data_IF_560021559386
#
_entry.id   IF_560021559386
#
_cell.length_a   1.000
_cell.length_b   1.000
_cell.length_c   1.000
_cell.angle_alpha   90.00
_cell.angle_beta   90.00
_cell.angle_gamma   90.00
#
_symmetry.space_group_name_H-M   'P 1'
#
loop_
_entity.id
_entity.type
_entity.pdbx_description
1 polymer ?
#
# COMPACT_ATOMS: atom_id res chain seq x y z
N UNK A 1 -4.34 -9.35 11.02
CA UNK A 1 -3.38 -8.90 10.09
C UNK A 1 -3.35 -9.98 8.48
N UNK A 2 -3.22 -9.20 7.51
CA UNK A 2 -3.15 -9.76 6.71
C UNK A 2 -1.50 -9.69 5.95
N UNK A 3 -0.69 -10.93 5.58
CA UNK A 3 0.72 -10.65 5.14
C UNK A 3 1.02 -11.54 4.08
N UNK A 4 2.09 -11.48 3.17
CA UNK A 4 2.80 -12.56 2.87
C UNK A 4 3.70 -13.41 3.22
N UNK A 5 3.47 -14.51 2.87
CA UNK A 5 4.82 -15.42 3.65
C UNK A 5 5.06 -16.27 2.66
N UNK A 6 6.61 -16.73 2.50
CA UNK A 6 7.30 -17.62 1.79
C UNK A 6 7.68 -19.19 2.42
N UNK A 7 7.19 -19.44 3.37
CA UNK A 7 6.95 -20.96 3.78
C UNK A 7 6.62 -21.87 3.31
N UNK A 8 5.69 -21.77 1.88
CA UNK A 8 5.29 -22.98 1.06
C UNK A 8 6.25 -22.68 -0.17
N UNK A 9 7.78 -22.13 -0.40
CA UNK A 9 8.43 -21.67 -1.15
C UNK A 9 7.60 -20.98 -2.45
N UNK A 10 6.81 -20.00 -2.15
CA UNK A 10 6.17 -19.38 -3.02
C UNK A 10 5.30 -18.64 -2.04
N UNK A 11 4.60 -17.33 -2.76
CA UNK A 11 4.09 -15.99 -2.27
C UNK A 11 2.89 -16.52 -1.98
N UNK A 12 1.93 -16.56 -0.77
CA UNK A 12 0.93 -17.36 -0.50
C UNK A 12 0.62 -15.86 0.69
N UNK A 13 -0.84 -15.41 0.85
CA UNK A 13 -1.39 -14.88 1.18
C UNK A 13 -1.69 -14.61 2.47
N UNK A 14 -1.96 -15.17 3.63
CA UNK A 14 -2.48 -15.12 5.17
C UNK A 14 -3.37 -14.30 5.31
N UNK A 15 -4.20 -14.46 6.73
CA UNK A 15 -4.86 -14.02 7.53
C UNK A 15 -4.61 -14.73 8.86
N UNK A 16 -4.26 -13.97 9.69
CA UNK A 16 -4.22 -14.01 10.64
C UNK A 16 -4.84 -13.19 12.34
N UNK A 17 -5.46 -13.65 13.09
CA UNK A 17 -6.09 -13.42 14.41
C UNK A 17 -5.42 -13.28 14.92
N UNK A 18 -4.69 -11.83 15.30
CA UNK A 18 -4.14 -11.53 16.51
C UNK A 18 -4.59 -12.03 17.62
N UNK A 19 -6.12 -12.11 17.97
CA UNK A 19 -6.63 -12.64 18.75
C UNK A 19 -6.57 -13.81 19.56
N UNK A 20 -6.94 -14.19 18.41
CA UNK A 20 -6.70 -16.23 18.51
C UNK A 20 -5.56 -16.57 18.00
N UNK A 21 -4.27 -16.18 17.72
CA UNK A 21 -3.56 -16.73 17.23
C UNK A 21 -3.58 -17.80 16.08
N UNK A 22 -4.78 -17.70 15.65
CA UNK A 22 -5.17 -18.80 14.37
C UNK A 22 -4.94 -17.69 13.33
N UNK A 23 -4.83 -18.88 12.11
CA UNK A 23 -4.36 -18.49 10.82
C UNK A 23 -5.21 -19.21 9.71
N UNK A 24 -5.27 -18.71 8.74
CA UNK A 24 -6.02 -19.02 7.50
C UNK A 24 -5.17 -18.50 6.04
N UNK A 25 -5.02 -19.49 5.32
CA UNK A 25 -4.39 -19.14 3.87
C UNK A 25 -5.77 -18.62 2.77
N UNK A 26 -5.38 -16.81 2.62
CA UNK A 26 -6.64 -16.46 1.70
C UNK A 26 -5.89 -16.36 0.65
N UNK A 27 -4.79 -16.18 0.02
CA UNK A 27 -4.74 -16.63 -1.39
C UNK A 27 -3.33 -17.16 -1.62
N UNK A 28 -3.79 -18.20 -2.68
CA UNK A 28 -2.94 -19.90 -2.93
C UNK A 28 -3.21 -19.83 -4.20
N UNK A 29 -3.13 -18.94 -5.25
CA UNK A 29 -3.14 -19.25 -6.92
C UNK A 29 -2.20 -19.66 -7.03
N UNK A 30 -2.04 -19.95 -8.15
CA UNK A 30 -0.90 -20.97 -9.48
C UNK A 30 -0.08 -18.93 -9.70
N UNK A 31 0.99 -19.51 -9.12
CA UNK A 31 1.99 -17.71 -9.76
C UNK A 31 2.26 -17.27 -8.40
N UNK A 32 2.28 -16.11 -8.26
CA UNK A 32 2.51 -14.39 -7.51
C UNK A 32 1.35 -14.36 -6.42
N UNK A 33 1.05 -13.98 -5.04
CA UNK A 33 0.16 -13.65 -4.49
C UNK A 33 0.50 -12.70 -3.58
N UNK A 34 0.36 -11.75 -3.74
CA UNK A 34 0.92 -10.61 -2.43
C UNK A 34 0.13 -9.15 -2.33
N UNK A 35 1.14 -8.38 -1.90
CA UNK A 35 0.37 -6.84 -1.48
C UNK A 35 -1.17 -7.37 -1.07
N UNK A 36 -1.53 -8.04 -0.43
CA UNK A 36 -3.03 -8.00 0.59
C UNK A 36 -2.81 -6.11 1.31
N UNK A 37 -4.68 -5.70 1.26
CA UNK A 37 -5.08 -4.99 1.84
C UNK A 37 -6.35 -5.15 2.07
N UNK A 38 -6.51 -4.85 3.40
CA UNK A 38 -7.62 -4.80 4.19
C UNK A 38 -8.85 -3.62 3.28
N UNK A 39 -10.53 -4.36 3.11
CA UNK A 39 -11.46 -3.28 2.93
C UNK A 39 -11.85 -3.02 4.29
N UNK A 40 -12.39 -1.42 4.58
CA UNK A 40 -12.45 -1.12 6.02
C UNK A 40 -13.40 -1.52 7.34
N UNK A 41 -14.46 -2.62 6.23
CA UNK A 41 -15.54 -3.28 6.87
C UNK A 41 -14.67 -4.78 7.36
N UNK A 42 -13.18 -4.43 7.20
CA UNK A 42 -12.62 -6.31 7.18
C UNK A 42 -13.24 -7.15 6.72
N UNK A 43 -14.23 -7.24 5.78
CA UNK A 43 -14.95 -8.70 4.57
C UNK A 43 -14.19 -9.08 3.85
N UNK A 44 -13.74 -8.08 3.15
CA UNK A 44 -13.00 -8.26 1.54
C UNK A 44 -11.20 -7.51 1.68
N UNK A 45 -10.66 -8.82 1.41
CA UNK A 45 -9.13 -8.37 0.77
C UNK A 45 -8.76 -7.81 -0.86
N UNK A 46 -8.44 -6.87 -1.05
CA UNK A 46 -7.79 -6.49 -2.40
C UNK A 46 -6.00 -7.08 -2.17
N UNK A 47 -6.00 -7.77 -3.40
CA UNK A 47 -4.59 -8.57 -3.30
C UNK A 47 -4.05 -8.43 -5.05
N UNK A 48 -3.24 -8.76 -5.04
CA UNK A 48 -2.41 -9.12 -6.61
C UNK A 48 -1.62 -10.17 -7.01
N UNK A 49 -2.90 -10.97 -7.86
CA UNK A 49 -2.02 -11.88 -8.53
C UNK A 49 -1.84 -12.41 -9.71
N UNK A 50 -0.85 -12.98 -10.24
CA UNK A 50 -0.65 -13.51 -11.52
C UNK A 50 -1.01 -14.73 -11.84
N UNK A 51 -2.39 -15.28 -11.88
CA UNK A 51 -2.79 -16.29 -11.87
C UNK A 51 -2.88 -16.50 -13.33
N UNK A 52 -3.57 -15.01 -14.10
CA UNK A 52 -3.92 -15.13 -15.45
C UNK A 52 -2.98 -14.49 -16.17
N UNK A 53 -1.35 -14.54 -15.91
CA UNK A 53 -0.66 -14.05 -16.55
C UNK A 53 0.05 -12.77 -15.64
N UNK A 54 -0.02 -10.91 -16.28
CA UNK A 54 0.28 -9.95 -15.52
C UNK A 54 -0.06 -10.41 -14.18
N UNK A 55 1.06 -9.23 -13.19
CA UNK A 55 0.24 -8.87 -11.87
C UNK A 55 -0.82 -7.80 -12.15
N UNK A 56 -2.13 -8.66 -11.25
CA UNK A 56 -3.40 -7.62 -11.65
C UNK A 56 -4.05 -7.60 -10.19
N UNK A 57 -5.00 -6.50 -10.19
CA UNK A 57 -5.86 -6.51 -9.02
C UNK A 57 -6.86 -7.22 -8.92
N UNK A 58 -7.12 -8.26 -7.68
CA UNK A 58 -8.09 -9.28 -7.37
C UNK A 58 -8.92 -8.37 -6.20
N UNK A 59 -10.28 -8.49 -5.89
CA UNK A 59 -11.13 -9.28 -4.43
C UNK A 59 -11.17 -10.04 -4.24
N UNK A 60 -11.18 -10.78 -2.99
CA UNK A 60 -11.52 -12.17 -2.46
C UNK A 60 -12.05 -11.11 -0.84
N UNK A 61 -12.95 -12.50 -0.70
CA UNK A 61 -13.49 -12.63 0.83
C UNK A 61 -12.11 -12.89 1.85
N UNK A 62 -12.29 -12.21 3.14
CA UNK A 62 -11.78 -12.58 4.27
C UNK A 62 -11.27 -13.73 4.39
N UNK A 63 -12.10 -14.85 3.76
CA UNK A 63 -11.79 -16.54 4.43
C UNK A 63 -10.72 -16.89 2.58
N UNK A 64 -11.25 -16.47 1.57
CA UNK A 64 -10.14 -16.37 0.51
C UNK A 64 -10.99 -16.56 -0.27
N UNK A 65 -12.08 -16.84 -0.29
CA UNK A 65 -13.14 -16.98 -1.34
C UNK A 65 -13.77 -16.41 -2.39
N UNK A 66 -14.23 -16.10 -3.45
CA UNK A 66 -15.02 -15.18 -4.10
C UNK A 66 -13.81 -14.40 -4.94
N UNK A 67 -12.73 -14.78 -4.63
CA UNK A 67 -11.82 -14.08 -6.09
C UNK A 67 -12.21 -13.62 -7.17
N UNK A 68 -12.47 -11.82 -7.18
CA UNK A 68 -12.56 -11.31 -8.74
C UNK A 68 -11.84 -10.21 -9.15
N UNK A 69 -11.78 -10.39 -10.66
CA UNK A 69 -10.52 -9.80 -10.91
C UNK A 69 -11.21 -8.31 -10.95
N UNK A 70 -10.83 -7.34 -10.98
CA UNK A 70 -11.55 -5.76 -10.59
C UNK A 70 -11.15 -5.12 -11.95
N UNK A 71 -9.83 -5.40 -12.26
CA UNK A 71 -9.53 -4.37 -13.55
C UNK A 71 -8.34 -5.36 -14.56
N UNK A 72 -8.76 -5.31 -15.90
CA UNK A 72 -7.62 -5.72 -16.75
C UNK A 72 -6.87 -4.60 -17.51
N UNK A 73 -5.25 -4.84 -17.60
CA UNK A 73 -4.47 -4.25 -17.69
C UNK A 73 -3.36 -4.93 -18.60
N UNK A 74 -2.72 -4.54 -19.41
CA UNK A 74 -1.45 -4.58 -20.38
C UNK A 74 -0.10 -4.15 -19.04
N UNK A 75 -0.03 -3.50 -18.55
CA UNK A 75 0.59 -3.31 -17.14
C UNK A 75 0.83 -3.88 -15.81
N UNK A 76 1.37 -3.64 -15.27
CA UNK A 76 1.29 -4.23 -13.62
C UNK A 76 0.59 -3.49 -12.44
N UNK A 77 -0.01 -4.08 -12.36
CA UNK A 77 -1.26 -3.36 -11.19
C UNK A 77 -0.50 -3.90 -9.69
N UNK A 78 -0.12 -2.80 -9.05
CA UNK A 78 0.34 -3.44 -7.36
C UNK A 78 0.03 -2.50 -6.23
N UNK A 79 0.32 -3.21 -5.09
CA UNK A 79 0.02 -2.07 -4.00
C UNK A 79 -0.91 -1.29 -3.54
N UNK A 80 -2.75 -2.34 -3.59
CA UNK A 80 -3.34 -2.24 -3.56
C UNK A 80 -3.80 -0.87 -2.07
N UNK A 81 -4.68 -0.03 -1.91
CA UNK A 81 -5.22 0.39 -0.56
C UNK A 81 -6.49 0.36 -0.80
N UNK A 82 -7.39 0.39 -0.04
CA UNK A 82 -8.81 0.87 0.24
C UNK A 82 -9.04 2.26 0.64
N UNK A 83 -9.86 3.25 -0.34
CA UNK A 83 -10.26 4.31 0.27
C UNK A 83 -10.43 4.21 1.82
N UNK A 84 -10.97 5.02 2.73
CA UNK A 84 -11.79 4.78 4.42
C UNK A 84 -13.09 4.54 4.27
N UNK A 85 -13.97 4.87 3.02
CA UNK A 85 -15.45 4.50 2.91
C UNK A 85 -15.77 3.41 2.15
N UNK A 86 -14.50 2.84 1.80
CA UNK A 86 -14.43 1.26 0.94
C UNK A 86 -15.22 1.96 -0.48
N UNK A 87 -15.34 2.82 -1.16
CA UNK A 87 -16.00 2.57 -2.54
C UNK A 87 -14.76 2.77 -3.41
N UNK A 88 -13.54 2.84 -3.08
CA UNK A 88 -12.35 3.07 -3.91
C UNK A 88 -11.28 2.11 -3.64
N UNK A 89 -10.23 1.74 -4.29
CA UNK A 89 -9.04 1.00 -4.21
C UNK A 89 -8.07 1.78 -4.94
N UNK A 90 -7.15 2.60 -4.48
CA UNK A 90 -5.59 3.40 -4.95
C UNK A 90 -5.13 1.53 -4.96
N UNK A 91 -4.32 2.23 -6.04
CA UNK A 91 -3.02 1.28 -6.63
C UNK A 91 -1.82 1.94 -7.17
N UNK A 92 -0.78 1.06 -7.49
CA UNK A 92 0.25 1.37 -8.54
C UNK A 92 -0.19 1.15 -9.63
N UNK A 93 0.07 1.68 -11.21
CA UNK A 93 0.02 0.75 -11.97
C UNK A 93 0.79 1.79 -13.51
N UNK A 94 1.53 0.63 -14.24
CA UNK A 94 2.77 1.26 -15.32
C UNK A 94 1.82 1.04 -16.38
N UNK A 95 1.01 1.35 -16.80
CA UNK A 95 -0.43 0.97 -17.87
C UNK A 95 -0.51 2.26 -18.20
N UNK A 96 -0.27 3.45 -18.07
CA UNK A 96 0.27 4.44 -18.74
C UNK A 96 1.45 5.01 -19.54
N UNK A 97 2.84 3.57 -19.97
CA UNK A 97 4.10 3.92 -19.58
C UNK A 97 4.72 4.40 -18.73
N UNK A 98 4.59 4.48 -17.29
CA UNK A 98 5.35 4.50 -16.02
C UNK A 98 4.06 4.23 -14.64
N UNK A 99 5.06 3.89 -13.93
CA UNK A 99 4.20 4.14 -12.42
C UNK A 99 3.76 4.77 -11.76
N UNK A 100 2.62 5.63 -11.52
CA UNK A 100 1.65 5.97 -11.49
C UNK A 100 1.06 5.37 -10.19
N UNK A 101 0.10 6.81 -9.57
CA UNK A 101 -1.25 6.28 -8.43
C UNK A 101 -2.35 6.04 -9.50
N UNK A 102 -2.99 5.23 -9.56
CA UNK A 102 -4.47 5.15 -10.02
C UNK A 102 -5.65 4.57 -8.61
N UNK A 103 -6.53 5.07 -9.10
CA UNK A 103 -7.64 4.57 -8.26
C UNK A 103 -9.01 3.58 -9.30
N UNK A 104 -9.72 2.53 -8.76
CA UNK A 104 -10.64 2.00 -9.41
C UNK A 104 -11.82 1.51 -8.09
N UNK A 105 -13.10 1.77 -8.59
CA UNK A 105 -14.04 1.67 -7.38
C UNK A 105 -13.80 -0.13 -7.20
N UNK A 106 -14.25 -0.26 -5.94
CA UNK A 106 -14.01 -1.32 -5.08
C UNK A 106 -14.76 -2.84 -5.98
N UNK A 107 -16.17 -2.51 -6.65
CA UNK A 107 -16.53 -3.11 -7.30
C UNK A 107 -15.74 -3.84 -8.95
N UNK A 108 -15.10 -3.07 -9.05
CA UNK A 108 -14.07 -2.92 -10.45
C UNK A 108 -14.66 -1.93 -11.67
N UNK A 109 -14.26 -2.41 -12.27
CA UNK A 109 -14.33 -1.50 -13.75
C UNK A 109 -12.86 -0.74 -14.02
N UNK A 110 -13.29 0.72 -14.79
CA UNK A 110 -12.40 1.50 -15.20
C UNK A 110 -11.30 2.22 -14.64
N UNK A 111 -10.23 1.96 -14.45
CA UNK A 111 -9.15 2.44 -13.61
C UNK A 111 -8.82 4.11 -14.28
N UNK A 112 -8.92 5.01 -13.03
CA UNK A 112 -8.59 6.65 -13.23
C UNK A 112 -6.87 6.70 -12.71
N UNK A 113 -6.17 7.60 -13.59
CA UNK A 113 -5.17 7.94 -13.15
C UNK A 113 -5.47 9.15 -12.09
N UNK A 114 -4.09 9.43 -10.87
CA UNK A 114 -4.58 10.02 -9.79
C UNK A 114 -2.97 11.01 -9.92
N UNK A 115 -2.20 10.61 -10.34
CA UNK A 115 -0.60 11.44 -10.25
C UNK A 115 -0.40 11.50 -11.28
N UNK A 116 0.13 12.54 -11.73
CA UNK A 116 0.40 13.06 -13.38
C UNK A 116 1.95 14.07 -13.31
N UNK A 117 2.23 14.24 -12.25
CA UNK A 117 3.68 14.85 -12.06
C UNK A 117 4.31 14.06 -12.39
N UNK A 118 5.75 13.95 -12.84
CA UNK A 118 6.86 13.19 -12.46
C UNK A 118 6.62 11.94 -13.32
N UNK A 119 7.32 10.70 -13.14
CA UNK A 119 7.90 9.40 -14.17
C UNK A 119 7.37 8.23 -13.35
N UNK A 120 7.32 8.50 -11.67
CA UNK A 120 7.44 7.61 -10.97
C UNK A 120 6.50 8.11 -9.78
N UNK A 121 5.54 7.35 -9.37
CA UNK A 121 4.45 8.05 -7.89
C UNK A 121 4.05 6.48 -7.97
N UNK A 122 4.28 6.02 -6.92
CA UNK A 122 4.08 4.45 -6.16
C UNK A 122 3.28 3.98 -4.68
N UNK A 123 3.05 2.87 -4.19
CA UNK A 123 2.45 3.42 -2.93
C UNK A 123 1.78 4.10 -2.77
N UNK A 124 0.41 4.05 -3.13
CA UNK A 124 -0.21 5.41 -2.98
C UNK A 124 -1.25 4.99 -1.35
N UNK A 125 -1.27 5.37 -0.29
CA UNK A 125 -1.66 5.31 1.00
C UNK A 125 -2.82 6.58 1.48
N UNK A 126 -4.23 6.95 1.58
CA UNK A 126 -5.17 7.54 2.06
C UNK A 126 -4.67 7.78 3.29
N UNK A 127 -4.72 9.29 4.07
CA UNK A 127 -5.05 9.37 5.09
C UNK A 127 -6.67 8.95 5.50
N UNK A 128 -6.20 8.51 7.03
CA UNK A 128 -7.87 8.42 7.80
C UNK A 128 -9.35 8.97 7.17
N UNK A 129 -9.36 10.59 7.22
CA UNK A 129 -10.26 11.55 6.65
C UNK A 129 -10.28 11.49 4.91
N UNK A 130 -9.25 11.08 4.38
CA UNK A 130 -9.20 10.41 3.02
C UNK A 130 -9.25 11.98 2.16
N UNK A 131 -9.15 12.71 2.68
CA UNK A 131 -8.65 14.17 2.34
C UNK A 131 -7.34 13.79 1.16
N UNK A 132 -6.11 13.32 1.91
CA UNK A 132 -4.95 13.68 1.00
C UNK A 132 -4.33 11.85 1.01
N UNK A 133 -3.21 11.87 0.30
CA UNK A 133 -2.90 10.80 -0.50
C UNK A 133 -1.38 11.17 -0.25
N UNK A 134 -0.45 9.97 0.59
CA UNK A 134 0.73 9.89 0.65
C UNK A 134 1.53 8.66 -0.23
N UNK A 135 2.21 9.16 -0.47
CA UNK A 135 3.04 7.73 -2.13
C UNK A 135 4.39 8.32 -2.06
N UNK A 136 5.04 7.18 -2.67
CA UNK A 136 6.54 7.31 -3.01
C UNK A 136 6.32 7.82 -4.43
N UNK A 137 7.41 9.25 -4.42
CA UNK A 137 7.71 9.55 -5.80
C UNK A 137 9.11 9.87 -5.67
N UNK A 138 9.34 9.99 -7.39
CA UNK A 138 11.25 9.67 -7.83
C UNK A 138 11.25 11.48 -7.56
N UNK A 139 12.10 12.37 -7.23
CA UNK A 139 12.76 13.92 -7.32
C UNK A 139 14.14 14.01 -7.13
N UNK A 140 14.88 14.16 -7.94
CA UNK A 140 15.95 14.18 -8.17
C UNK A 140 17.04 13.05 -8.48
N UNK A 141 16.73 11.72 -8.79
CA UNK A 141 17.11 10.36 -8.38
C UNK A 141 16.47 9.89 -7.10
N UNK A 142 16.15 10.58 -6.13
CA UNK A 142 15.97 9.99 -4.84
C UNK A 142 14.32 9.62 -4.76
N UNK A 143 13.99 8.37 -4.33
CA UNK A 143 13.02 7.83 -3.62
C UNK A 143 12.74 8.27 -2.43
N UNK A 144 11.34 9.59 -2.39
CA UNK A 144 11.02 10.41 -1.15
C UNK A 144 9.23 10.57 -0.94
N UNK A 145 9.42 10.30 0.17
CA UNK A 145 7.47 10.55 0.40
C UNK A 145 6.67 12.11 0.19
N UNK A 146 5.95 12.07 -0.79
CA UNK A 146 5.04 13.11 -1.26
C UNK A 146 3.62 12.88 -0.49
N UNK A 147 2.65 13.81 -0.16
CA UNK A 147 1.38 14.15 -0.10
C UNK A 147 0.96 14.93 -0.16
N UNK A 148 -0.22 14.39 -1.51
CA UNK A 148 -1.32 15.07 -2.34
C UNK A 148 -2.42 15.92 -1.42
N UNK A 149 -2.60 16.82 -1.72
CA UNK A 149 -4.48 16.87 -0.96
C UNK A 149 -5.08 16.76 -2.34
N UNK A 150 -6.24 15.77 -2.31
CA UNK A 150 -6.73 15.46 -3.33
C UNK A 150 -7.91 15.90 -4.07
N UNK A 151 -7.83 17.29 -2.99
CA UNK A 151 -9.22 18.22 -3.55
C UNK A 151 -8.73 19.20 -4.80
N UNK A 152 -7.21 19.66 -4.20
CA UNK A 152 -6.31 20.95 -4.63
C UNK A 152 -5.68 20.32 -6.06
N UNK A 153 -5.11 18.77 -5.84
CA UNK A 153 -4.26 18.07 -6.73
C UNK A 153 -2.68 18.81 -5.91
N UNK A 154 -2.52 19.48 -5.28
CA UNK A 154 -1.06 19.96 -4.44
C UNK A 154 -0.46 18.93 -3.81
N UNK A 155 0.93 19.27 -4.11
CA UNK A 155 1.61 17.80 -3.51
C UNK A 155 3.09 18.35 -3.21
N UNK A 156 3.64 17.61 -1.77
CA UNK A 156 4.46 18.61 -1.12
C UNK A 156 5.49 17.40 -1.22
N UNK A 157 6.52 17.23 -0.83
CA UNK A 157 7.77 16.28 -0.50
C UNK A 157 7.81 16.36 0.94
N UNK A 158 7.84 15.53 1.63
CA UNK A 158 7.96 15.15 3.01
C UNK A 158 9.27 14.96 3.92
N UNK A 159 9.96 14.20 3.18
CA UNK A 159 10.97 13.66 3.36
C UNK A 159 12.11 14.33 2.43
N UNK A 160 13.46 14.13 3.31
CA UNK A 160 14.56 14.45 2.37
C UNK A 160 16.10 13.12 2.19
N UNK A 161 15.61 11.77 2.46
CA UNK A 161 15.73 10.76 2.05
C UNK A 161 16.31 10.43 1.27
N UNK A 162 16.84 9.10 0.45
CA UNK A 162 17.40 8.72 -0.84
C UNK A 162 16.59 7.74 -0.67
N UNK A 163 15.91 6.83 -0.02
CA UNK A 163 15.60 5.43 -0.47
C UNK A 163 14.30 5.13 0.90
N UNK A 164 13.06 5.68 0.32
CA UNK A 164 11.83 6.00 1.70
C UNK A 164 10.81 5.23 0.54
N UNK A 165 9.94 4.48 1.52
CA UNK A 165 9.17 3.18 0.51
C UNK A 165 8.25 2.74 1.94
N UNK A 166 7.15 2.63 1.32
CA UNK A 166 5.84 2.13 2.36
C UNK A 166 5.18 2.83 3.55
N UNK A 167 4.46 4.12 2.97
CA UNK A 167 3.92 5.06 4.03
C UNK A 167 2.80 3.93 4.31
N UNK A 168 2.75 4.61 5.91
CA UNK A 168 1.21 4.12 6.56
C UNK A 168 1.46 5.49 7.28
N UNK A 169 -0.41 5.71 7.52
CA UNK A 169 -0.58 6.76 7.98
C UNK A 169 -1.07 6.10 9.73
N UNK A 170 -0.61 6.95 10.60
CA UNK A 170 -1.01 6.77 11.75
C UNK A 170 -2.90 6.95 11.96
N UNK A 171 -3.31 6.27 12.54
CA UNK A 171 -5.28 6.61 12.56
C UNK A 171 -6.00 7.97 13.26
N UNK A 172 -4.93 8.49 13.48
CA UNK A 172 -5.38 10.10 13.79
C UNK A 172 -5.03 10.93 12.86
N UNK A 173 -3.97 10.49 11.75
CA UNK A 173 -4.17 11.07 10.03
C UNK A 173 -2.59 12.28 10.32
N UNK A 174 -2.45 12.18 11.47
CA UNK A 174 -0.86 13.29 11.97
C UNK A 174 0.28 13.12 11.44
N UNK A 175 0.59 11.51 11.64
CA UNK A 175 1.93 11.00 11.51
C UNK A 175 1.85 9.64 10.03
N UNK A 176 2.58 9.89 9.25
CA UNK A 176 3.05 8.95 7.96
C UNK A 176 4.60 7.98 9.16
N UNK A 177 4.18 6.26 9.06
CA UNK A 177 5.56 5.61 9.47
C UNK A 177 5.84 5.10 7.86
N UNK A 178 6.89 5.20 7.79
CA UNK A 178 7.68 4.51 6.47
C UNK A 178 8.48 3.74 6.58
N UNK A 179 9.67 3.41 5.90
CA UNK A 179 10.48 2.41 6.19
C UNK A 179 11.72 3.54 4.90
N UNK A 180 13.00 3.44 5.45
CA UNK A 180 14.41 4.21 5.01
C UNK A 180 15.56 3.27 4.61
N UNK A 181 16.06 3.81 3.76
CA UNK A 181 17.69 2.98 3.82
C UNK A 181 18.73 4.02 4.59
N UNK A 182 19.59 3.39 5.15
CA UNK A 182 20.31 4.46 5.86
C UNK A 182 21.45 3.30 5.80
N UNK A 183 23.26 3.16 5.49
CA UNK A 183 23.88 2.66 5.29
C UNK A 183 23.64 1.33 4.96
N UNK A 184 22.58 0.83 3.62
CA UNK A 184 22.02 -0.27 3.07
C UNK A 184 21.48 -1.27 3.83
N UNK A 185 20.95 -0.24 5.05
CA UNK A 185 19.94 -1.12 6.42
C UNK A 185 18.58 -0.56 5.96
N UNK A 186 17.85 -1.20 6.13
CA UNK A 186 15.99 -0.63 6.18
C UNK A 186 16.02 -0.76 7.58
N UNK A 187 15.65 0.76 7.87
CA UNK A 187 15.31 1.70 9.00
C UNK A 187 13.51 1.90 9.12
N UNK A 188 13.37 2.00 10.20
CA UNK A 188 11.81 2.57 10.89
C UNK A 188 11.76 4.23 10.75
N UNK A 189 11.29 5.10 9.81
CA UNK A 189 11.02 6.15 10.57
C UNK A 189 9.58 7.16 10.55
N UNK A 190 9.46 7.84 10.39
CA UNK A 190 8.08 8.46 10.86
C UNK A 190 8.36 10.02 10.55
N UNK A 191 7.07 10.62 9.59
CA UNK A 191 7.19 12.35 9.47
C UNK A 191 5.93 12.34 9.91
N UNK A 192 5.15 14.13 10.61
CA UNK A 192 4.37 14.49 10.54
C UNK A 192 3.96 14.56 9.15
N UNK A 193 2.26 14.96 8.79
CA UNK A 193 1.93 14.88 7.49
C UNK A 193 1.98 16.41 7.38
N UNK A 194 2.70 17.44 8.04
CA UNK A 194 3.21 18.52 7.17
C UNK A 194 4.71 19.04 7.02
N UNK A 195 5.14 17.60 7.27
CA UNK A 195 6.69 17.68 6.98
C UNK A 195 7.66 18.31 7.68
N UNK A 196 7.39 19.03 9.02
CA UNK A 196 7.59 19.67 9.63
C UNK A 196 8.57 18.42 10.79
N UNK A 197 7.80 17.61 11.71
CA UNK A 197 8.72 16.69 12.23
C UNK A 197 9.15 15.52 11.64
N UNK A 198 10.42 15.28 11.61
CA UNK A 198 11.27 13.80 10.90
C UNK A 198 11.90 13.24 12.43
N UNK A 199 11.22 11.64 12.83
CA UNK A 199 11.68 11.04 13.80
C UNK A 199 12.40 9.48 12.97
N UNK A 200 13.76 9.13 13.24
CA UNK A 200 14.33 7.46 13.25
C UNK A 200 13.78 7.20 14.77
N UNK A 201 13.03 5.62 14.24
CA UNK A 201 12.76 4.74 15.24
C UNK A 201 13.73 3.53 15.27
N UNK A 202 14.09 3.96 16.48
CA UNK A 202 14.80 2.46 16.57
C UNK A 202 14.44 1.14 16.71
N UNK A 203 14.97 0.26 15.99
CA UNK A 203 14.40 -1.26 15.60
C UNK A 203 16.29 -2.03 16.34
N UNK A 204 15.56 -2.77 17.22
CA UNK A 204 16.61 -3.45 18.35
C UNK A 204 17.67 -4.57 16.89
N UNK A 205 17.15 -4.96 16.13
CA UNK A 205 17.90 -5.82 14.68
C UNK A 205 16.72 -5.89 13.50
N UNK A 206 17.54 -6.12 12.69
CA UNK A 206 16.89 -6.40 11.43
C UNK A 206 16.55 -5.74 10.39
N UNK A 207 16.12 -5.83 9.10
CA UNK A 207 15.96 -4.64 8.27
C UNK A 207 14.22 -4.44 8.39
N UNK A 208 13.95 -3.31 8.29
CA UNK A 208 12.35 -2.83 8.23
C UNK A 208 11.82 -2.68 6.89
N UNK A 209 11.26 -3.30 6.56
CA UNK A 209 10.26 -2.92 5.22
C UNK A 209 8.99 -2.93 5.82
N UNK A 210 8.18 -2.63 4.80
CA UNK A 210 6.66 -2.42 4.86
C UNK A 210 5.84 -2.39 6.30
N UNK A 211 6.20 -1.48 7.06
CA UNK A 211 5.74 -0.60 8.38
C UNK A 211 4.50 -0.80 8.03
N UNK A 212 3.15 -1.08 9.22
CA UNK A 212 1.83 -0.66 8.93
C UNK A 212 1.53 -0.16 10.31
N UNK A 213 1.06 0.98 10.51
CA UNK A 213 -0.09 1.46 11.57
C UNK A 213 -1.00 0.84 11.91
N UNK A 214 -1.61 -0.17 12.56
CA UNK A 214 -2.91 -0.33 13.55
C UNK A 214 -3.85 0.71 13.44
N UNK A 215 -5.15 0.06 13.37
CA UNK A 215 -6.40 0.68 14.07
C UNK A 215 -6.35 1.87 15.67
N UNK A 216 -6.97 2.10 15.98
CA UNK A 216 -6.66 2.80 17.70
C UNK A 216 -7.73 1.52 18.21
N UNK A 217 -6.90 0.68 18.88
CA UNK A 217 -7.25 -0.17 20.14
C UNK A 217 -8.43 0.13 20.29
N UNK A 218 -9.46 -0.68 20.05
CA UNK A 218 -10.53 -0.31 21.57
C UNK A 218 -10.58 -0.96 22.68
N UNK A 219 -10.79 -0.42 24.11
CA UNK A 219 -10.90 -0.69 25.17
C UNK A 219 -12.06 -0.90 25.54
#
# INVERSE_FOLDING_TARGET
LAYVSFESKKPVVYVHSLATGSRHVAANFKGSNSAPAWAPDGRKLAVVLTKDGASQLYSLNADGSGAVRLASSAGIDTEPFFSPDGQFIYFTSDRGGSPQAYRISSGGGSAQRITFEGSYNVTPRLSPDGKSMAFVTRNGGRFQLALMDLATRQTQILTDSDKDESPSFAPNGRMILYASEIGGRGVLAAVSSDGRVKQKLSVQAGDVREPAWGPFLKH
#
